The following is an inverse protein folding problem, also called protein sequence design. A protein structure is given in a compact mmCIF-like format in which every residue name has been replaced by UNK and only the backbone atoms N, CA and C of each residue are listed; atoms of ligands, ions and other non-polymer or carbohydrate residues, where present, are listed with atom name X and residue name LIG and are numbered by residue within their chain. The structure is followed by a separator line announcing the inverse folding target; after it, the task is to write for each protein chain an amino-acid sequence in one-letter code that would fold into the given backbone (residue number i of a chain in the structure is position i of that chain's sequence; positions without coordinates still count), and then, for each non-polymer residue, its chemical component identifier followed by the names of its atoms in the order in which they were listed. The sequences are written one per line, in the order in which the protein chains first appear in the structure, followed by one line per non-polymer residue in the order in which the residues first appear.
data_IF_602861250829
#
_entry.id   IF_602861250829
#
_cell.length_a   1.000
_cell.length_b   1.000
_cell.length_c   1.000
_cell.angle_alpha   90.00
_cell.angle_beta   90.00
_cell.angle_gamma   90.00
#
_symmetry.space_group_name_H-M   'P 1'
#
loop_
_entity.id
_entity.type
_entity.pdbx_description
1 polymer ?
#
# COMPACT_ATOMS: atom_id res chain seq x y z
N UNK A 1 7.07 -14.64 13.47
CA UNK A 1 5.51 -14.83 13.01
C UNK A 1 5.55 -14.85 11.97
N UNK A 2 4.39 -15.26 11.49
CA UNK A 2 3.58 -15.52 10.68
C UNK A 2 2.47 -14.24 10.30
N UNK A 3 2.83 -13.47 8.84
CA UNK A 3 2.28 -12.07 8.90
C UNK A 3 0.39 -12.76 8.55
N UNK A 4 -0.70 -11.83 9.18
CA UNK A 4 -1.87 -12.36 9.07
C UNK A 4 -2.58 -11.65 7.26
N UNK A 5 -1.38 -11.30 6.81
CA UNK A 5 -2.12 -11.34 5.31
C UNK A 5 -1.49 -11.96 4.49
N UNK A 6 -0.73 -12.91 4.63
CA UNK A 6 0.40 -14.30 4.01
C UNK A 6 -0.84 -15.03 2.84
N UNK A 7 -1.55 -15.50 4.05
CA UNK A 7 -2.25 -16.58 3.73
C UNK A 7 -3.27 -16.01 2.56
N UNK A 8 -4.32 -14.96 2.75
CA UNK A 8 -4.97 -14.05 1.33
C UNK A 8 -3.73 -13.79 0.08
N UNK A 9 -2.72 -12.87 0.34
CA UNK A 9 -1.84 -13.28 -0.48
C UNK A 9 -1.41 -14.30 -1.43
N UNK A 10 -1.27 -15.51 -0.81
CA UNK A 10 -1.04 -16.79 -1.22
C UNK A 10 -2.23 -17.45 -2.06
N UNK A 11 -3.29 -16.58 -1.40
CA UNK A 11 -4.72 -17.19 -2.36
C UNK A 11 -5.09 -16.29 -3.54
N UNK A 12 -4.75 -14.90 -3.44
CA UNK A 12 -5.02 -14.01 -4.58
C UNK A 12 -3.63 -14.70 -5.63
N UNK A 13 -2.27 -14.51 -5.22
CA UNK A 13 -1.23 -15.37 -6.72
C UNK A 13 -1.82 -16.54 -7.22
N UNK A 14 -2.91 -17.89 -6.43
CA UNK A 14 -3.12 -18.87 -6.79
C UNK A 14 -4.38 -18.34 -7.94
N UNK A 15 -5.07 -17.19 -7.25
CA UNK A 15 -6.31 -16.70 -8.60
C UNK A 15 -5.47 -15.80 -9.80
N UNK A 16 -4.08 -15.47 -9.33
CA UNK A 16 -3.36 -14.40 -10.69
C UNK A 16 -3.10 -15.42 -11.89
N UNK A 17 -2.55 -16.35 -11.26
CA UNK A 17 -2.01 -17.55 -12.17
C UNK A 17 -3.43 -18.41 -12.45
N UNK A 18 -4.37 -18.41 -12.30
CA UNK A 18 -5.52 -18.87 -13.04
C UNK A 18 -5.94 -18.01 -14.06
N UNK A 19 -6.02 -17.00 -13.42
CA UNK A 19 -6.19 -16.04 -14.53
C UNK A 19 -5.00 -15.83 -15.51
N UNK A 20 -3.90 -15.99 -15.38
CA UNK A 20 -2.72 -16.23 -16.78
C UNK A 20 -3.50 -17.46 -17.39
N UNK A 21 -3.44 -18.63 -16.96
CA UNK A 21 -3.73 -19.69 -17.63
C UNK A 21 -4.87 -19.40 -18.54
N UNK A 22 -6.39 -18.87 -18.37
CA UNK A 22 -7.20 -18.64 -19.03
C UNK A 22 -6.62 -17.31 -20.37
N UNK A 23 -5.78 -16.88 -20.07
CA UNK A 23 -5.51 -15.90 -21.31
C UNK A 23 -4.66 -16.11 -21.99
N UNK A 24 -3.86 -17.58 -21.42
CA UNK A 24 -3.12 -18.71 -22.35
C UNK A 24 -3.82 -19.69 -23.04
N UNK A 25 -4.66 -19.85 -22.62
CA UNK A 25 -5.85 -20.75 -23.36
C UNK A 25 -6.74 -19.72 -23.99
N UNK A 26 -6.41 -18.83 -24.31
CA UNK A 26 -7.46 -17.78 -25.31
C UNK A 26 -6.25 -18.13 -26.04
N UNK A 27 -4.86 -17.14 -25.93
CA UNK A 27 -3.93 -17.16 -26.95
C UNK A 27 -3.87 -18.56 -27.63
N UNK A 28 -3.68 -19.60 -27.27
CA UNK A 28 -3.75 -21.09 -27.71
C UNK A 28 -4.52 -21.42 -29.12
N UNK A 29 -5.89 -21.21 -28.67
CA UNK A 29 -7.21 -20.95 -28.96
C UNK A 29 -7.35 -19.75 -30.57
N UNK A 30 -7.04 -19.17 -29.80
CA UNK A 30 -7.13 -17.79 -31.05
C UNK A 30 -5.86 -16.95 -31.75
N UNK A 31 -4.61 -17.48 -31.33
CA UNK A 31 -3.21 -16.74 -31.46
C UNK A 31 -3.74 -15.31 -30.85
N UNK A 32 -1.94 -14.83 -30.50
CA UNK A 32 -1.68 -14.04 -30.08
C UNK A 32 -1.98 -12.83 -30.35
N UNK A 33 -2.78 -11.73 -29.77
CA UNK A 33 -2.74 -11.02 -29.83
C UNK A 33 -2.55 -9.44 -29.23
N UNK A 34 -2.00 -8.22 -29.57
CA UNK A 34 -1.68 -7.03 -28.61
C UNK A 34 -2.33 -7.43 -27.14
N UNK A 35 -3.91 -7.24 -27.25
CA UNK A 35 -4.59 -7.37 -26.28
C UNK A 35 -3.84 -8.81 -25.61
N UNK A 36 -4.14 -9.60 -25.75
CA UNK A 36 -3.86 -10.93 -25.17
C UNK A 36 -2.29 -10.87 -24.47
N UNK A 37 -1.49 -10.45 -24.89
CA UNK A 37 0.08 -9.86 -24.52
C UNK A 37 -0.23 -8.96 -23.38
N UNK A 38 -0.17 -7.69 -24.03
CA UNK A 38 -0.56 -7.15 -22.26
C UNK A 38 -1.19 -7.67 -21.44
N UNK A 39 -2.39 -8.41 -21.04
CA UNK A 39 -2.91 -9.07 -20.27
C UNK A 39 -2.26 -9.74 -19.41
N UNK A 40 -1.26 -10.77 -20.50
CA UNK A 40 -0.58 -12.27 -19.55
C UNK A 40 0.42 -11.43 -19.10
N UNK A 41 1.20 -10.28 -19.87
CA UNK A 41 2.60 -9.67 -19.07
C UNK A 41 1.81 -8.79 -17.78
N UNK A 42 0.78 -8.34 -17.51
CA UNK A 42 0.72 -7.57 -16.45
C UNK A 42 0.02 -8.64 -15.43
N UNK A 43 -0.72 -9.73 -15.89
CA UNK A 43 -1.14 -10.56 -14.71
C UNK A 43 -0.17 -12.06 -14.36
N UNK A 44 0.73 -11.85 -15.38
CA UNK A 44 2.16 -12.39 -14.83
C UNK A 44 3.34 -11.76 -14.07
N UNK A 45 3.14 -10.25 -14.34
CA UNK A 45 3.50 -9.21 -12.90
C UNK A 45 3.44 -9.63 -11.62
N UNK A 46 1.90 -9.25 -12.02
CA UNK A 46 0.74 -9.06 -10.64
C UNK A 46 1.57 -10.51 -9.77
N UNK A 47 1.49 -11.47 -10.40
CA UNK A 47 1.23 -12.85 -9.88
C UNK A 47 2.88 -13.16 -8.89
N UNK A 48 3.79 -13.12 -10.00
CA UNK A 48 5.20 -12.58 -9.17
C UNK A 48 5.49 -11.94 -8.42
N UNK A 49 5.09 -10.52 -8.51
CA UNK A 49 5.33 -9.89 -7.13
C UNK A 49 4.40 -10.34 -6.12
N UNK A 50 3.01 -10.36 -6.18
CA UNK A 50 2.58 -11.12 -4.78
C UNK A 50 3.27 -12.37 -4.48
N UNK A 51 3.79 -13.43 -5.68
CA UNK A 51 4.56 -14.60 -4.95
C UNK A 51 5.36 -13.85 -3.72
N UNK A 52 5.89 -13.17 -4.22
CA UNK A 52 7.41 -12.55 -3.43
C UNK A 52 7.07 -11.80 -2.08
N UNK A 53 6.03 -10.81 -2.52
CA UNK A 53 5.04 -10.23 -1.34
C UNK A 53 4.55 -11.81 -0.22
N UNK A 54 4.28 -12.50 -0.48
CA UNK A 54 3.54 -13.79 0.36
C UNK A 54 4.79 -14.74 0.86
N UNK A 55 6.03 -14.61 0.48
CA UNK A 55 6.64 -15.95 0.36
C UNK A 55 8.17 -15.25 0.81
N UNK A 56 8.38 -13.94 0.49
CA UNK A 56 9.53 -13.06 1.49
C UNK A 56 9.20 -13.48 3.10
N UNK A 57 10.94 -14.23 3.30
CA UNK A 57 11.02 -14.57 4.41
C UNK A 57 12.26 -13.43 5.26
N UNK A 58 12.15 -13.42 6.70
CA UNK A 58 13.04 -12.62 6.93
C UNK A 58 14.30 -12.20 6.50
N UNK A 59 14.97 -10.90 6.62
CA UNK A 59 15.78 -10.56 5.80
C UNK A 59 17.17 -10.47 6.99
N UNK A 60 18.08 -11.67 5.89
CA UNK A 60 19.55 -12.08 6.54
C UNK A 60 20.60 -10.82 6.12
N UNK A 61 21.04 -10.03 7.21
CA UNK A 61 21.72 -9.33 6.80
C UNK A 61 23.35 -9.72 7.15
N UNK A 62 24.93 -9.54 6.53
CA UNK A 62 25.69 -10.66 6.31
C UNK A 62 26.37 -10.36 8.11
N UNK A 63 26.11 -8.68 8.54
CA UNK A 63 26.33 -8.36 9.83
C UNK A 63 25.47 -9.14 11.06
N UNK A 64 26.21 -9.04 12.08
CA UNK A 64 25.55 -9.65 13.28
C UNK A 64 24.43 -8.79 14.22
N UNK A 65 24.81 -6.97 14.15
CA UNK A 65 23.95 -6.34 14.18
C UNK A 65 22.44 -6.06 14.05
N UNK A 66 22.19 -6.08 12.76
CA UNK A 66 20.99 -5.71 12.05
C UNK A 66 19.79 -7.09 11.97
N UNK A 67 20.59 -8.31 12.32
CA UNK A 67 19.97 -9.48 12.55
C UNK A 67 19.10 -9.73 13.96
N UNK A 68 19.34 -9.06 14.90
CA UNK A 68 18.68 -9.09 16.43
C UNK A 68 17.95 -7.77 16.23
N UNK A 69 17.98 -6.40 15.20
CA UNK A 69 17.24 -5.22 15.56
C UNK A 69 15.70 -5.46 15.15
N UNK A 70 14.76 -5.41 16.38
CA UNK A 70 13.13 -4.86 15.83
C UNK A 70 12.82 -4.52 14.66
N UNK A 71 14.00 -4.00 14.16
CA UNK A 71 13.35 -2.82 13.01
C UNK A 71 14.00 -3.86 11.63
N UNK A 72 14.38 -5.18 11.91
CA UNK A 72 14.45 -6.04 10.73
C UNK A 72 13.20 -6.08 10.41
N UNK A 73 11.71 -6.72 10.97
CA UNK A 73 10.75 -7.79 10.84
C UNK A 73 10.13 -6.55 10.30
N UNK A 74 9.87 -4.62 10.63
CA UNK A 74 9.35 -4.33 9.73
C UNK A 74 10.06 -3.61 8.55
N UNK A 75 11.02 -3.88 8.02
CA UNK A 75 11.77 -3.78 7.28
C UNK A 75 11.38 -4.63 6.08
N UNK A 76 11.17 -5.76 6.19
CA UNK A 76 10.46 -6.76 5.72
C UNK A 76 9.03 -6.89 5.46
N UNK A 77 8.00 -6.05 6.19
CA UNK A 77 6.49 -6.02 6.05
C UNK A 77 7.04 -4.49 5.63
N UNK A 78 7.71 -3.30 5.21
CA UNK A 78 7.47 -2.54 4.21
C UNK A 78 8.02 -2.99 2.45
N UNK A 79 8.72 -3.98 2.92
CA UNK A 79 9.31 -4.32 1.14
C UNK A 79 7.70 -5.70 0.91
N UNK A 80 7.22 -6.19 1.74
CA UNK A 80 6.18 -7.16 1.33
C UNK A 80 4.64 -6.05 1.11
N UNK A 81 4.67 -5.00 1.41
CA UNK A 81 3.78 -3.80 1.08
C UNK A 81 4.16 -3.41 -0.32
N UNK A 82 5.43 -2.88 -1.09
CA UNK A 82 5.91 -2.63 -1.98
C UNK A 82 5.86 -3.95 -2.70
N UNK A 83 6.25 -4.97 -2.52
CA UNK A 83 5.92 -5.60 -3.80
C UNK A 83 4.51 -5.90 -3.99
N UNK A 84 3.45 -5.94 -3.01
CA UNK A 84 2.14 -5.92 -3.11
C UNK A 84 1.72 -4.96 -4.25
N UNK A 85 1.84 -3.53 -3.88
CA UNK A 85 1.53 -2.19 -4.50
C UNK A 85 2.12 -2.55 -5.74
N UNK A 86 3.54 -3.35 -5.78
CA UNK A 86 3.84 -3.47 -7.81
C UNK A 86 3.27 -4.38 -8.17
N UNK A 87 2.56 -5.54 -7.49
CA UNK A 87 1.68 -6.09 -8.35
C UNK A 87 0.12 -5.97 -8.88
N UNK A 88 -0.82 -4.73 -8.13
CA UNK A 88 -1.65 -4.13 -8.19
C UNK A 88 -1.38 -2.98 -8.85
N UNK A 89 -0.08 -2.01 -9.18
CA UNK A 89 0.35 -1.29 -10.11
C UNK A 89 0.05 -2.03 -11.52
N UNK A 90 0.53 -3.15 -11.38
CA UNK A 90 0.42 -4.29 -13.33
C UNK A 90 -0.84 -4.41 -13.53
N UNK A 91 -1.78 -4.31 -12.69
CA UNK A 91 -3.01 -4.37 -13.09
C UNK A 91 -3.74 -3.12 -13.53
N UNK A 92 -3.79 -2.22 -13.20
CA UNK A 92 -4.09 -0.85 -12.93
C UNK A 92 -3.18 0.25 -13.71
N UNK A 93 -2.11 -0.18 -14.40
CA UNK A 93 -1.75 1.01 -15.19
C UNK A 93 -1.74 0.43 -16.49
N UNK A 94 -2.18 -0.78 -16.92
CA UNK A 94 -2.53 -1.30 -18.09
C UNK A 94 -4.28 -1.18 -18.32
N UNK A 95 -4.48 0.24 -18.96
CA UNK A 95 -5.88 0.69 -18.76
C UNK A 95 -6.81 0.71 -19.17
N UNK A 96 -6.49 -0.12 -20.90
CA UNK A 96 -7.65 -0.94 -21.77
C UNK A 96 -7.76 -1.82 -21.86
N UNK A 97 -6.31 -2.62 -21.34
CA UNK A 97 -6.42 -3.96 -21.36
C UNK A 97 -7.13 -4.99 -20.12
N UNK A 98 -6.65 -4.13 -18.75
CA UNK A 98 -6.84 -4.90 -17.79
C UNK A 98 -7.90 -3.97 -16.49
N UNK A 99 -7.79 -2.00 -16.62
CA UNK A 99 -8.58 -1.87 -15.78
C UNK A 99 -9.96 -1.29 -16.16
N UNK A 100 -10.08 -1.27 -17.71
CA UNK A 100 -11.62 -1.38 -18.39
C UNK A 100 -12.17 -2.32 -17.74
N UNK A 101 -12.12 -3.61 -18.02
CA UNK A 101 -12.89 -4.82 -17.20
C UNK A 101 -13.21 -4.24 -15.98
N UNK A 102 -12.95 -3.60 -15.19
CA UNK A 102 -13.05 -2.96 -14.10
C UNK A 102 -14.15 -1.62 -13.68
N UNK A 103 -14.10 -0.87 -14.93
CA UNK A 103 -14.63 0.10 -15.62
C UNK A 103 -14.00 1.31 -15.67
N UNK A 104 -14.08 2.48 -15.76
CA UNK A 104 -13.89 3.84 -16.33
C UNK A 104 -13.29 4.67 -14.77
N UNK A 105 -11.74 4.81 -14.84
CA UNK A 105 -11.62 5.97 -13.76
C UNK A 105 -12.12 7.30 -13.96
N UNK A 106 -12.54 8.16 -13.01
CA UNK A 106 -12.92 9.12 -12.62
C UNK A 106 -11.74 10.33 -13.14
N UNK A 107 -10.44 10.50 -13.78
CA UNK A 107 -9.36 10.93 -14.23
C UNK A 107 -8.54 9.92 -14.88
N UNK A 108 -7.47 11.12 -15.35
CA UNK A 108 -6.40 10.10 -15.94
C UNK A 108 -5.08 10.04 -15.02
N UNK A 109 -5.44 10.13 -13.33
CA UNK A 109 -4.57 10.48 -12.86
C UNK A 109 -4.36 8.54 -12.42
N UNK A 110 -3.22 8.01 -11.84
CA UNK A 110 -2.56 7.10 -11.49
C UNK A 110 -3.43 6.62 -9.94
N UNK A 111 -3.94 7.43 -9.18
CA UNK A 111 -4.55 7.75 -8.11
C UNK A 111 -6.23 6.62 -8.31
N UNK A 112 -6.91 7.74 -9.50
CA UNK A 112 -8.24 7.56 -10.27
C UNK A 112 -8.36 5.99 -10.20
N UNK A 113 -7.10 5.43 -11.16
CA UNK A 113 -6.98 4.06 -11.72
C UNK A 113 -6.91 3.13 -10.38
N UNK A 114 -6.26 3.05 -9.14
CA UNK A 114 -5.93 2.30 -7.98
C UNK A 114 -7.20 2.92 -7.39
N UNK A 115 -7.95 4.04 -7.03
CA UNK A 115 -9.18 4.19 -6.45
C UNK A 115 -10.03 3.31 -6.91
N UNK A 116 -10.63 3.23 -8.39
CA UNK A 116 -11.25 2.27 -9.20
C UNK A 116 -11.27 0.90 -8.73
N UNK A 117 -9.86 0.41 -8.69
CA UNK A 117 -9.69 -1.28 -8.08
C UNK A 117 -10.44 -1.39 -7.13
N UNK A 118 -9.91 -0.45 -6.13
CA UNK A 118 -10.57 -0.11 -4.16
C UNK A 118 -11.40 -0.26 -4.49
N UNK A 119 -12.48 0.19 -5.09
CA UNK A 119 -13.81 0.50 -5.10
C UNK A 119 -14.51 -0.67 -5.62
N UNK A 120 -14.06 -1.60 -6.81
CA UNK A 120 -14.70 -2.73 -7.31
C UNK A 120 -14.08 -4.09 -6.33
N UNK A 121 -13.00 -4.09 -5.56
CA UNK A 121 -12.67 -4.36 -5.01
C UNK A 121 -13.80 -4.79 -3.31
N UNK A 122 -14.13 -4.05 -2.91
CA UNK A 122 -14.49 -3.66 -1.79
C UNK A 122 -14.50 -4.60 -0.45
N UNK A 123 -13.07 -4.32 0.05
CA UNK A 123 -12.33 -5.11 1.17
C UNK A 123 -12.73 -5.23 2.10
N UNK A 124 -13.14 -6.96 2.97
CA UNK A 124 -13.46 -6.65 4.09
C UNK A 124 -13.17 -6.10 5.34
N UNK A 125 -13.69 -5.15 6.18
CA UNK A 125 -13.49 -4.99 7.32
C UNK A 125 -12.90 -3.65 7.31
N UNK A 126 -12.93 -2.72 5.91
CA UNK A 126 -11.83 -1.85 5.59
C UNK A 126 -12.22 -0.41 6.79
N UNK A 127 -13.89 -0.39 6.85
CA UNK A 127 -14.22 0.63 7.67
C UNK A 127 -13.65 0.28 9.22
N UNK A 128 -13.27 -0.64 9.95
CA UNK A 128 -13.07 -1.31 11.48
C UNK A 128 -11.27 -1.05 10.90
N UNK A 129 -11.15 -1.32 10.16
CA UNK A 129 -9.48 -0.96 9.87
C UNK A 129 -8.98 0.43 9.93
N UNK A 130 -9.94 0.92 9.01
CA UNK A 130 -9.56 2.55 9.16
C UNK A 130 -9.88 3.16 10.32
N UNK A 131 -10.89 2.99 10.56
CA UNK A 131 -11.21 3.48 12.25
C UNK A 131 -9.64 3.56 13.06
N UNK A 132 -9.32 2.20 13.16
CA UNK A 132 -7.98 1.79 13.77
C UNK A 132 -6.45 2.71 13.43
N UNK A 133 -6.33 2.96 12.04
CA UNK A 133 -5.69 3.82 11.08
C UNK A 133 -5.88 5.04 11.83
N UNK A 134 -7.57 6.01 11.71
CA UNK A 134 -6.94 7.38 12.30
C UNK A 134 -6.48 7.56 14.16
N UNK A 135 -7.28 6.42 14.39
CA UNK A 135 -6.40 6.71 15.74
C UNK A 135 -5.20 6.46 15.83
N UNK A 136 -4.21 5.40 15.17
CA UNK A 136 -2.66 5.29 15.35
C UNK A 136 -2.40 6.57 15.16
N UNK A 137 -3.05 7.75 13.89
CA UNK A 137 -2.77 8.68 13.30
C UNK A 137 -2.81 9.94 13.98
N UNK A 138 -3.87 9.93 14.81
CA UNK A 138 -4.13 10.97 16.07
C UNK A 138 -3.57 10.88 16.94
N UNK A 139 -3.03 9.79 17.23
CA UNK A 139 -2.66 9.73 18.68
C UNK A 139 -1.27 10.86 18.57
N UNK A 140 -1.03 10.84 19.79
CA UNK A 140 -0.24 11.77 20.44
C UNK A 140 1.81 11.27 20.29
N UNK A 141 2.43 12.08 19.46
CA UNK A 141 4.24 11.98 19.89
C UNK A 141 4.89 13.29 20.20
N UNK A 142 5.67 12.81 21.31
CA UNK A 142 7.12 14.02 21.56
C UNK A 142 7.73 13.67 20.48
N UNK A 143 7.77 15.05 20.07
CA UNK A 143 9.35 15.24 18.90
C UNK A 143 9.82 16.54 18.82
N UNK A 144 10.75 16.61 18.64
CA UNK A 144 11.62 17.84 18.08
C UNK A 144 11.49 18.41 17.00
N UNK A 145 10.53 18.14 16.34
CA UNK A 145 9.95 18.84 14.85
C UNK A 145 9.68 20.30 15.16
N UNK A 146 10.56 21.02 14.24
CA UNK A 146 9.74 22.55 14.36
C UNK A 146 8.54 22.58 14.25
N UNK A 147 7.50 23.19 15.15
CA UNK A 147 6.09 23.40 14.88
C UNK A 147 5.92 24.47 14.49
N UNK A 148 6.67 25.32 15.23
CA UNK A 148 6.14 26.95 15.06
C UNK A 148 7.81 27.89 14.63
N UNK A 149 8.26 28.72 14.33
CA UNK A 149 9.02 29.05 13.66
C UNK A 149 9.98 30.04 15.23
N UNK A 150 8.87 30.08 16.35
CA UNK A 150 9.08 31.11 17.66
C UNK A 150 9.62 30.45 18.43
N UNK A 151 9.56 28.85 18.39
CA UNK A 151 10.27 27.79 19.19
C UNK A 151 11.18 27.26 19.11
N UNK A 152 12.42 26.83 20.26
CA UNK A 152 13.81 26.70 19.97
C UNK A 152 13.64 25.18 19.81
N UNK A 153 14.42 24.69 18.71
CA UNK A 153 14.54 23.15 18.07
C UNK A 153 14.59 22.38 19.81
N UNK A 154 15.31 22.70 20.54
CA UNK A 154 15.58 21.68 21.83
C UNK A 154 14.27 21.50 22.70
N UNK A 155 13.19 21.92 22.71
CA UNK A 155 11.93 21.89 22.64
C UNK A 155 11.45 20.50 22.49
N UNK A 156 11.21 19.53 22.94
CA UNK A 156 9.82 18.71 23.08
C UNK A 156 8.69 19.17 22.70
N UNK A 157 7.68 18.53 21.61
CA UNK A 157 6.31 18.89 21.42
C UNK A 157 5.60 17.64 21.29
N UNK A 158 4.08 17.79 21.58
CA UNK A 158 3.09 16.48 21.64
C UNK A 158 2.71 17.16 20.03
N UNK A 159 2.75 16.69 19.30
CA UNK A 159 1.93 16.58 18.02
C UNK A 159 1.50 15.35 17.44
N UNK A 160 0.06 15.16 16.58
CA UNK A 160 -0.25 14.03 16.27
C UNK A 160 0.72 13.52 15.35
N UNK A 161 0.75 11.85 15.12
CA UNK A 161 1.54 11.48 14.24
C UNK A 161 1.29 11.80 12.73
N UNK A 162 0.38 12.00 12.44
CA UNK A 162 0.28 12.49 11.32
C UNK A 162 0.43 13.78 10.80
N UNK A 163 0.88 14.19 11.71
CA UNK A 163 1.66 15.96 11.99
C UNK A 163 2.74 15.50 11.81
N UNK A 164 3.55 14.61 12.81
CA UNK A 164 5.09 14.28 12.58
C UNK A 164 5.57 13.68 11.16
N UNK A 165 4.24 13.13 10.43
CA UNK A 165 4.69 12.71 9.17
C UNK A 165 4.85 12.87 7.65
N UNK A 166 3.38 14.18 7.93
CA UNK A 166 3.37 15.67 7.25
C UNK A 166 5.22 16.47 7.26
N UNK A 167 5.50 16.96 8.45
CA UNK A 167 6.32 17.52 8.61
C UNK A 167 7.71 16.78 7.90
N UNK A 168 7.93 15.49 8.55
CA UNK A 168 9.23 14.81 7.50
C UNK A 168 9.11 14.33 6.61
N UNK A 169 8.00 14.37 5.98
CA UNK A 169 7.90 13.28 4.76
C UNK A 169 7.05 14.22 3.57
N UNK A 170 6.49 15.40 3.45
CA UNK A 170 5.97 15.79 2.38
C UNK A 170 6.11 17.32 2.90
N UNK A 171 7.20 17.27 1.26
CA UNK A 171 8.00 18.62 1.34
C UNK A 171 7.01 19.67 0.44
N UNK A 172 7.24 20.72 1.02
CA UNK A 172 6.21 22.09 0.58
C UNK A 172 5.50 22.19 -1.12
N UNK A 173 6.87 21.25 -1.96
CA UNK A 173 6.62 21.59 -3.21
C UNK A 173 6.08 20.10 -4.26
N UNK A 174 5.16 19.29 -3.41
CA UNK A 174 4.67 18.24 -3.82
C UNK A 174 3.12 18.79 -3.93
N UNK A 175 3.01 18.51 -4.67
CA UNK A 175 1.69 18.75 -5.57
C UNK A 175 0.95 17.53 -5.95
N UNK A 176 -0.65 16.86 -5.83
CA UNK A 176 -1.20 15.72 -5.85
C UNK A 176 -2.21 15.99 -4.82
N UNK A 177 -3.42 14.80 -4.79
CA UNK A 177 -4.76 14.81 -4.37
C UNK A 177 -4.17 14.14 -3.26
N UNK A 178 -3.64 12.82 -3.01
CA UNK A 178 -3.01 12.16 -1.71
C UNK A 178 -2.54 13.41 -0.63
N UNK A 179 -1.47 14.28 -1.08
CA UNK A 179 -0.79 15.47 -0.41
C UNK A 179 -1.52 16.10 -0.24
N UNK A 180 -2.83 16.61 -0.71
CA UNK A 180 -3.81 17.92 -0.51
C UNK A 180 -4.73 17.28 1.02
N UNK A 181 -4.96 16.08 0.64
CA UNK A 181 -5.90 15.54 1.37
C UNK A 181 -4.97 15.24 2.76
N UNK A 182 -4.12 14.91 3.39
CA UNK A 182 -2.93 14.74 4.40
C UNK A 182 -2.81 16.31 4.52
N UNK A 183 -2.49 16.96 3.79
CA UNK A 183 -2.66 18.90 4.32
C UNK A 183 -3.53 19.28 4.85
N UNK A 184 -4.87 19.15 4.28
CA UNK A 184 -5.94 19.51 4.46
C UNK A 184 -6.40 18.91 5.87
N UNK A 185 -5.93 17.49 6.39
CA UNK A 185 -6.12 17.04 7.68
C UNK A 185 -5.41 17.33 8.64
N UNK A 186 -4.34 17.61 8.53
CA UNK A 186 -3.25 18.13 9.43
C UNK A 186 -3.25 19.66 9.53
N UNK A 187 -4.08 20.26 8.64
CA UNK A 187 -4.59 21.21 9.10
C UNK A 187 -6.32 21.58 9.95
N UNK A 188 -6.80 20.23 9.52
CA UNK A 188 -8.00 20.40 10.86
C UNK A 188 -7.62 19.54 11.88
N UNK A 189 -6.16 19.11 12.28
CA UNK A 189 -5.85 18.84 13.26
C UNK A 189 -6.64 17.04 13.71
N UNK A 190 -7.25 16.69 12.66
CA UNK A 190 -7.37 15.10 12.44
C UNK A 190 -7.49 14.65 11.45
N UNK A 191 -7.26 13.00 11.53
CA UNK A 191 -6.74 12.60 9.94
C UNK A 191 -8.15 11.28 10.07
N UNK A 192 -9.39 12.00 10.22
CA UNK A 192 -10.68 10.80 10.28
C UNK A 192 -11.47 11.53 8.56
N UNK A 193 -10.80 13.05 7.90
CA UNK A 193 -10.98 12.92 6.50
C UNK A 193 -10.65 12.17 5.72
N UNK A 194 -9.07 11.18 6.41
CA UNK A 194 -8.79 10.14 5.29
C UNK A 194 -9.18 9.08 4.93
N UNK A 195 -9.57 8.58 3.91
CA UNK A 195 -10.19 7.61 3.35
C UNK A 195 -9.08 6.65 3.40
N UNK A 196 -9.37 5.29 3.20
CA UNK A 196 -8.74 4.11 2.85
C UNK A 196 -7.52 3.86 2.18
N UNK A 197 -8.34 4.56 0.53
CA UNK A 197 -7.22 4.73 -0.43
C UNK A 197 -6.07 5.88 -0.55
N UNK A 198 -6.80 6.95 0.34
CA UNK A 198 -5.29 7.83 0.73
C UNK A 198 -4.19 7.52 1.40
N UNK A 199 -4.33 6.45 2.14
CA UNK A 199 -3.84 6.05 3.59
C UNK A 199 -3.05 4.94 2.47
N UNK A 200 -3.52 4.09 2.06
CA UNK A 200 -2.40 2.94 1.13
C UNK A 200 -1.54 3.81 -0.02
N UNK A 201 -2.44 4.79 -0.92
CA UNK A 201 -1.22 5.14 -2.09
C UNK A 201 -0.55 6.17 -0.90
N UNK A 202 -0.33 6.23 0.59
CA UNK A 202 0.36 7.75 0.60
C UNK A 202 1.57 6.95 1.96
N UNK A 203 1.13 5.57 2.15
CA UNK A 203 2.47 4.76 2.47
C UNK A 203 2.76 4.41 1.35
N UNK A 204 2.72 4.00 0.23
CA UNK A 204 3.66 3.77 -0.80
C UNK A 204 4.70 5.18 -1.24
N UNK A 205 3.94 6.25 -1.26
CA UNK A 205 4.49 7.20 -1.06
C UNK A 205 6.32 7.34 -0.05
N UNK A 206 5.49 6.95 1.18
CA UNK A 206 6.43 7.00 2.57
C UNK A 206 7.35 5.87 2.37
N UNK A 207 7.18 4.74 1.76
CA UNK A 207 7.74 3.27 2.04
C UNK A 207 9.10 4.07 1.61
N UNK A 208 9.43 4.39 0.58
CA UNK A 208 10.62 4.92 0.38
C UNK A 208 11.45 5.46 1.64
N UNK A 209 11.40 6.12 2.54
CA UNK A 209 11.84 6.32 3.81
C UNK A 209 12.01 4.98 4.43
N UNK A 210 11.56 3.89 4.48
CA UNK A 210 11.98 2.74 4.75
C UNK A 210 11.73 2.46 6.76
N UNK A 211 12.47 1.96 7.06
CA UNK A 211 12.09 2.23 8.47
C UNK A 211 11.98 3.10 9.02
N UNK A 212 12.92 4.24 8.55
CA UNK A 212 12.63 5.56 9.34
C UNK A 212 11.30 6.56 9.93
N UNK A 213 10.58 5.88 8.81
CA UNK A 213 9.00 6.43 9.43
C UNK A 213 8.32 5.40 10.58
N UNK A 214 9.50 4.73 11.41
CA UNK A 214 8.65 3.99 12.51
C UNK A 214 8.85 5.50 13.69
N UNK A 215 9.93 6.06 13.46
CA UNK A 215 10.31 7.37 14.50
C UNK A 215 9.12 8.55 14.92
N UNK A 216 8.28 8.42 13.60
CA UNK A 216 6.91 9.49 13.69
C UNK A 216 5.62 8.79 14.44
N UNK A 217 5.84 7.26 14.56
CA UNK A 217 4.60 7.10 15.81
C UNK A 217 5.07 6.36 16.93
N UNK A 218 6.13 7.17 17.58
CA UNK A 218 6.82 7.17 18.56
C UNK A 218 7.49 5.58 18.73
N UNK A 219 6.86 4.68 18.49
CA UNK A 219 7.10 3.12 18.92
C UNK A 219 6.94 1.93 17.68
N UNK A 220 7.73 0.84 17.47
CA UNK A 220 8.32 -0.08 16.80
C UNK A 220 6.56 -0.89 16.44
N UNK A 221 5.69 -0.86 17.85
CA UNK A 221 4.32 -1.57 17.53
C UNK A 221 3.39 -1.13 17.02
N UNK A 222 2.96 0.31 16.93
CA UNK A 222 2.60 1.46 17.17
C UNK A 222 2.88 1.26 15.33
N UNK A 223 3.93 1.57 14.57
CA UNK A 223 4.28 1.68 13.41
C UNK A 223 3.59 -0.14 12.41
N UNK A 224 4.33 -0.91 13.00
CA UNK A 224 4.12 -2.42 13.09
C UNK A 224 2.51 -2.35 12.65
N UNK A 225 1.72 -2.23 13.30
CA UNK A 225 0.16 -2.07 13.76
C UNK A 225 -0.31 -1.66 12.48
N UNK A 226 0.30 -0.05 11.94
CA UNK A 226 -0.31 1.11 10.86
C UNK A 226 -0.11 -0.06 9.42
N UNK A 227 1.22 -0.64 9.39
CA UNK A 227 2.15 -1.11 8.07
C UNK A 227 0.93 -2.59 8.29
N UNK A 228 0.66 -3.44 9.15
CA UNK A 228 -0.24 -4.41 9.19
C UNK A 228 -1.39 -4.56 8.53
N UNK A 229 -2.21 -3.36 9.37
CA UNK A 229 -3.44 -3.16 8.39
C UNK A 229 -4.46 -2.35 7.40
N UNK A 230 -2.70 -2.08 7.11
CA UNK A 230 -3.08 -1.06 5.21
C UNK A 230 -2.55 -2.84 4.16
N UNK A 231 -1.57 -3.37 4.73
CA UNK A 231 -0.72 -4.62 3.87
C UNK A 231 -1.51 -5.41 3.99
N UNK A 232 -3.26 -6.21 5.07
CA UNK A 232 -4.06 -6.77 5.01
C UNK A 232 -5.17 -6.16 4.04
N UNK A 233 -5.49 -5.42 3.91
CA UNK A 233 -6.57 -4.47 3.23
C UNK A 233 -6.03 -4.30 1.92
N UNK A 234 -4.65 -4.60 1.12
CA UNK A 234 -4.21 -4.70 0.16
C UNK A 234 -4.06 -6.42 -0.11
N UNK A 235 -3.97 -7.11 1.02
CA UNK A 235 -4.04 -8.59 0.30
C UNK A 235 -5.44 -9.20 -0.03
N UNK A 236 -6.63 -8.00 0.67
CA UNK A 236 -7.59 -8.05 0.52
C UNK A 236 -8.41 -7.89 -1.00
N UNK A 237 -8.02 -6.52 -1.23
CA UNK A 237 -7.92 -5.95 -2.78
C UNK A 237 -7.39 -7.35 -4.02
N UNK A 238 -6.01 -7.50 -3.68
CA UNK A 238 -5.39 -8.50 -4.77
C UNK A 238 -6.53 -9.96 -4.71
N UNK A 239 -6.67 -10.29 -3.60
CA UNK A 239 -7.96 -11.29 -3.66
C UNK A 239 -8.90 -11.08 -4.91
N UNK A 240 -9.94 -10.01 -4.42
CA UNK A 240 -11.30 -9.54 -4.65
C UNK A 240 -10.78 -9.19 -6.51
N UNK A 241 -9.73 -8.34 -6.21
CA UNK A 241 -8.93 -7.83 -8.11
C UNK A 241 -8.86 -9.28 -9.09
N UNK A 242 -8.45 -9.81 -8.34
CA UNK A 242 -8.02 -11.68 -8.53
C UNK A 242 -8.88 -12.48 -9.18
N UNK A 243 -10.03 -12.78 -8.56
CA UNK A 243 -11.45 -12.95 -8.26
C UNK A 243 -12.02 -12.42 -9.55
N UNK A 244 -12.01 -11.74 -9.20
CA UNK A 244 -12.73 -10.56 -10.68
C UNK A 244 -12.16 -10.71 -11.80
N UNK A 245 -11.18 -10.95 -12.37
CA UNK A 245 -10.53 -11.00 -13.07
C UNK A 245 -10.88 -11.79 -13.64
N UNK A 246 -10.98 -13.33 -13.04
CA UNK A 246 -11.15 -14.84 -13.39
C UNK A 246 -12.47 -14.69 -14.04
N UNK A 247 -13.61 -13.88 -13.56
CA UNK A 247 -14.63 -14.15 -14.22
C UNK A 247 -15.31 -13.13 -15.45
N UNK A 248 -14.05 -12.22 -15.85
CA UNK A 248 -13.95 -11.12 -16.78
C UNK A 248 -13.35 -11.05 -18.17
N UNK A 249 -11.73 -12.12 -17.80
CA UNK A 249 -11.25 -12.63 -18.93
C UNK A 249 -12.04 -13.79 -19.85
#
# INVERSE_FOLDING_TARGET
MIPPHRDTLLQARKLYSQCANKVETTIEAQGLTPLLSTQIIGIGVATEWIRRAAEMDNIHYMGKNLNKSKSSDLFVEILRFNFSWFALNAIFTRRDELLSLFGTPSDGSEYSAFHLLYTSAMPPNAAARLETLHLLLNAPIETRLPIETSLPITSYHSVSTLQAIYRKYLPSNIRGRTARAIQQAVQAGNANSLDMPTLLYGLRNWSVHGNTLHGCFGSHPRFYEYTSLLQETLADIHYDVANTLIGLL
#
